data_IF_153974226338
#
_entry.id   IF_153974226338
#
_cell.length_a   1.000
_cell.length_b   1.000
_cell.length_c   1.000
_cell.angle_alpha   90.00
_cell.angle_beta   90.00
_cell.angle_gamma   90.00
#
_symmetry.space_group_name_H-M   'P 1'
#
loop_
_entity.id
_entity.type
_entity.pdbx_description
1 polymer ?
#
# COMPACT_ATOMS: atom_id res chain seq x y z
N UNK A 1 0.98 -6.65 -25.68
CA UNK A 1 0.61 -7.26 -24.08
C UNK A 1 -0.55 -7.05 -23.74
N UNK A 2 -1.26 -8.27 -23.18
CA UNK A 2 -2.72 -7.96 -22.30
C UNK A 2 -2.36 -7.24 -21.20
N UNK A 3 -2.96 -6.30 -20.69
CA UNK A 3 -3.16 -5.78 -19.57
C UNK A 3 -3.73 -6.68 -18.25
N UNK A 4 -3.10 -7.11 -17.38
CA UNK A 4 -3.73 -8.15 -16.43
C UNK A 4 -5.14 -7.44 -16.01
N UNK A 5 -5.76 -8.50 -15.70
CA UNK A 5 -7.00 -7.95 -14.88
C UNK A 5 -7.15 -7.80 -13.37
N UNK A 6 -8.00 -7.20 -13.07
CA UNK A 6 -8.66 -6.32 -11.53
C UNK A 6 -8.13 -7.61 -10.88
N UNK A 7 -8.58 -8.54 -10.51
CA UNK A 7 -8.48 -9.84 -10.05
C UNK A 7 -7.05 -10.25 -9.55
N UNK A 8 -6.23 -10.38 -10.83
CA UNK A 8 -5.17 -10.79 -11.33
C UNK A 8 -4.21 -9.61 -10.28
N UNK A 9 -4.21 -8.26 -10.72
CA UNK A 9 -3.85 -7.15 -9.95
C UNK A 9 -3.53 -7.15 -8.82
N UNK A 10 -4.64 -7.68 -8.08
CA UNK A 10 -5.07 -7.34 -6.44
C UNK A 10 -4.61 -8.62 -5.95
N UNK A 11 -4.19 -9.78 -6.86
CA UNK A 11 -3.23 -10.50 -6.02
C UNK A 11 -2.11 -11.01 -6.03
N UNK A 12 -1.68 -10.30 -7.11
CA UNK A 12 0.16 -9.75 -7.77
C UNK A 12 0.26 -8.78 -6.17
N UNK A 13 -0.95 -7.55 -6.29
CA UNK A 13 -0.08 -6.63 -5.21
C UNK A 13 -0.14 -7.03 -3.91
N UNK A 14 -1.34 -8.11 -3.43
CA UNK A 14 -1.31 -9.11 -2.14
C UNK A 14 0.27 -9.60 -1.93
N UNK A 15 0.33 -10.23 -2.66
CA UNK A 15 1.60 -11.03 -2.82
C UNK A 15 2.80 -10.17 -2.42
N UNK A 16 2.90 -8.88 -3.31
CA UNK A 16 3.50 -8.05 -3.16
C UNK A 16 3.93 -7.26 -1.49
N UNK A 17 2.77 -7.28 -1.27
CA UNK A 17 2.63 -6.32 -0.05
C UNK A 17 2.74 -7.04 1.35
N UNK A 18 3.07 -8.48 1.24
CA UNK A 18 2.70 -9.32 2.27
C UNK A 18 4.42 -10.07 2.34
N UNK A 19 4.88 -9.69 1.44
CA UNK A 19 6.63 -9.94 1.03
C UNK A 19 7.41 -9.17 0.73
N UNK A 20 7.56 -7.86 1.58
CA UNK A 20 8.27 -6.94 1.84
C UNK A 20 9.91 -7.06 2.41
N UNK A 21 9.85 -8.32 3.34
CA UNK A 21 11.14 -8.51 3.64
C UNK A 21 11.18 -8.30 5.05
N UNK A 22 10.72 -7.41 5.36
CA UNK A 22 10.77 -7.34 7.38
C UNK A 22 9.28 -7.53 7.75
N UNK A 23 9.29 -8.10 9.11
CA UNK A 23 7.88 -8.24 9.68
C UNK A 23 7.16 -7.30 9.91
N UNK A 24 7.70 -5.85 9.90
CA UNK A 24 6.92 -4.08 10.21
C UNK A 24 6.90 -4.45 8.88
N UNK A 25 7.41 -4.41 7.84
CA UNK A 25 6.84 -3.52 6.38
C UNK A 25 5.67 -4.45 6.03
N UNK A 26 5.93 -6.02 5.87
CA UNK A 26 4.71 -6.76 5.72
C UNK A 26 3.46 -6.79 6.79
N UNK A 27 3.50 -6.14 7.78
CA UNK A 27 1.92 -5.88 9.14
C UNK A 27 1.57 -5.02 8.32
N UNK A 28 2.70 -3.56 8.07
CA UNK A 28 1.97 -2.64 7.87
C UNK A 28 1.34 -2.67 6.28
N UNK A 29 2.70 -3.03 5.45
CA UNK A 29 1.59 -3.14 4.03
C UNK A 29 0.41 -3.93 3.87
N UNK A 30 0.96 -5.33 3.96
CA UNK A 30 0.23 -5.72 3.56
C UNK A 30 -0.94 -5.83 4.56
N UNK A 31 -1.34 -5.49 6.03
CA UNK A 31 -2.49 -5.13 6.61
C UNK A 31 -2.98 -3.52 6.22
N UNK A 32 -2.73 -3.27 5.67
CA UNK A 32 -3.21 -1.80 4.51
C UNK A 32 -3.68 -2.57 3.57
N UNK A 33 -3.64 -3.23 2.74
CA UNK A 33 -4.15 -4.02 1.28
C UNK A 33 -5.20 -4.57 1.98
N UNK A 34 -5.08 -5.29 2.91
CA UNK A 34 -6.06 -6.17 3.35
C UNK A 34 -7.23 -5.47 3.57
N UNK A 35 -7.26 -4.67 4.32
CA UNK A 35 -8.30 -3.45 5.41
C UNK A 35 -9.12 -2.73 3.98
N UNK A 36 -8.50 -2.46 2.93
CA UNK A 36 -8.68 -0.99 2.00
C UNK A 36 -8.67 -1.64 0.81
N UNK A 37 -8.41 -2.73 0.23
CA UNK A 37 -8.67 -2.82 -1.19
C UNK A 37 -9.69 -3.37 -1.73
N UNK A 38 -10.84 -3.93 -0.85
CA UNK A 38 -12.06 -4.13 -1.34
C UNK A 38 -13.31 -2.34 -1.91
N UNK A 39 -12.16 -2.11 -1.13
CA UNK A 39 -13.33 -0.37 -1.64
C UNK A 39 -12.63 0.76 -2.52
N UNK A 40 -11.31 -0.13 -3.31
CA UNK A 40 -10.60 0.83 -4.25
C UNK A 40 -11.39 0.61 -5.69
N UNK A 41 -11.17 1.77 -6.33
CA UNK A 41 -11.70 1.30 -7.79
C UNK A 41 -10.20 1.05 -8.39
N UNK A 42 -10.44 1.02 -9.86
CA UNK A 42 -9.23 0.72 -10.58
C UNK A 42 -7.88 2.09 -10.38
N UNK A 43 -8.43 3.52 -10.47
CA UNK A 43 -6.95 4.30 -9.71
C UNK A 43 -6.28 3.64 -8.50
N UNK A 44 -7.34 3.59 -7.07
CA UNK A 44 -6.64 2.96 -6.18
C UNK A 44 -5.54 1.85 -6.46
N UNK A 45 -6.60 0.52 -6.94
CA UNK A 45 -5.36 0.01 -7.25
C UNK A 45 -3.99 0.62 -8.06
N UNK A 46 -4.31 1.22 -9.01
CA UNK A 46 -2.67 2.18 -9.38
C UNK A 46 -2.12 2.87 -8.54
N UNK A 47 -2.94 3.51 -7.40
CA UNK A 47 -1.65 4.32 -6.18
C UNK A 47 -1.35 3.48 -5.48
N UNK A 48 -1.88 2.08 -4.97
CA UNK A 48 -1.40 1.04 -4.62
C UNK A 48 -0.18 0.13 -5.27
N UNK A 49 -0.26 -0.03 -6.45
CA UNK A 49 0.93 -0.89 -7.15
C UNK A 49 2.14 0.62 -7.01
N UNK A 50 1.56 1.45 -7.32
CA UNK A 50 2.78 2.69 -7.66
C UNK A 50 3.19 3.07 -5.90
N UNK A 51 2.74 2.72 -4.71
CA UNK A 51 3.34 2.45 -3.26
C UNK A 51 4.21 1.30 -3.71
N UNK A 52 4.22 0.46 -3.66
CA UNK A 52 4.43 -1.18 -3.81
C UNK A 52 5.85 -1.07 -4.47
N UNK A 53 6.08 0.04 -5.64
CA UNK A 53 7.47 0.29 -6.00
C UNK A 53 8.26 1.43 -5.16
N UNK A 54 8.03 1.56 -4.11
CA UNK A 54 9.01 2.71 -3.53
C UNK A 54 9.63 2.05 -2.41
N UNK A 55 11.03 2.34 -2.03
CA UNK A 55 11.53 1.77 -0.68
C UNK A 55 10.76 1.56 0.64
N UNK A 56 10.97 0.37 1.45
CA UNK A 56 9.93 0.41 3.06
C UNK A 56 9.86 1.27 3.40
N UNK A 57 11.40 1.67 3.25
CA UNK A 57 12.00 2.78 4.77
C UNK A 57 11.29 3.70 4.58
N UNK A 58 10.96 4.35 3.31
CA UNK A 58 9.98 5.20 2.91
C UNK A 58 8.63 5.48 3.25
N UNK A 59 8.48 4.44 2.67
CA UNK A 59 6.75 4.20 3.02
C UNK A 59 6.64 4.03 4.38
N UNK A 60 7.37 3.69 4.77
CA UNK A 60 7.03 3.14 6.60
C UNK A 60 6.83 4.82 6.93
N UNK A 61 8.31 5.56 6.87
CA UNK A 61 8.12 6.49 7.29
C UNK A 61 7.33 7.76 6.68
N UNK A 62 6.47 7.44 5.61
CA UNK A 62 5.51 8.30 5.47
C UNK A 62 4.06 7.84 6.19
N UNK A 63 4.06 6.49 6.62
CA UNK A 63 3.06 6.06 7.52
C UNK A 63 2.66 6.91 8.57
N UNK A 64 4.32 7.17 9.16
CA UNK A 64 4.44 7.66 11.05
C UNK A 64 4.25 8.89 10.41
N UNK A 65 4.72 9.28 9.45
CA UNK A 65 4.58 11.14 9.69
C UNK A 65 6.00 11.99 9.81
N UNK A 66 6.84 10.82 9.54
CA UNK A 66 8.01 11.10 9.73
C UNK A 66 8.88 11.99 9.10
N UNK A 67 8.53 11.72 7.44
CA UNK A 67 9.01 12.57 6.68
C UNK A 67 7.77 13.50 5.70
N UNK A 68 7.81 14.40 5.15
CA UNK A 68 6.93 14.68 4.10
C UNK A 68 6.45 13.67 2.62
N UNK A 69 5.44 13.61 2.41
CA UNK A 69 4.92 12.92 1.52
C UNK A 69 5.32 13.16 -0.29
N UNK A 70 5.57 12.22 -1.38
CA UNK A 70 5.76 13.26 -2.34
C UNK A 70 4.13 13.25 -2.73
N UNK A 71 3.88 14.37 -3.47
CA UNK A 71 2.43 15.24 -3.94
C UNK A 71 1.88 13.95 -4.70
N UNK A 72 2.38 13.21 -5.75
CA UNK A 72 1.86 11.87 -6.25
C UNK A 72 0.99 10.94 -5.19
N UNK A 73 1.43 11.16 -3.81
CA UNK A 73 0.91 9.91 -2.83
C UNK A 73 -0.32 10.24 -2.15
N UNK A 74 -0.02 11.83 -1.81
CA UNK A 74 -1.28 12.70 -1.30
C UNK A 74 -2.34 12.03 -1.50
N UNK A 75 -3.53 12.34 -0.43
CA UNK A 75 -4.76 11.71 -0.83
C UNK A 75 -5.74 11.19 0.44
N UNK A 76 -6.54 10.60 0.04
CA UNK A 76 -7.29 10.33 0.91
C UNK A 76 -6.94 8.74 1.39
N UNK A 77 -6.10 8.07 0.32
CA UNK A 77 -5.26 6.47 0.34
C UNK A 77 -4.43 7.17 1.46
N UNK A 78 -3.55 7.39 1.31
CA UNK A 78 -2.37 8.45 2.06
C UNK A 78 -2.47 8.34 3.76
N UNK A 79 -3.84 8.98 3.80
CA UNK A 79 -4.43 9.67 4.71
C UNK A 79 -4.93 8.52 5.59
N UNK A 80 -5.71 7.51 5.04
CA UNK A 80 -5.95 6.06 5.36
C UNK A 80 -4.53 5.16 5.77
N UNK A 81 -3.32 5.59 4.95
CA UNK A 81 -2.44 4.75 5.63
C UNK A 81 -1.84 5.19 6.80
N UNK A 82 -2.13 6.64 7.15
CA UNK A 82 -1.39 7.82 8.16
C UNK A 82 -2.13 6.73 9.66
N UNK A 83 -3.46 7.02 9.30
CA UNK A 83 -4.09 6.16 10.74
C UNK A 83 -3.67 5.22 11.56
N UNK A 84 -2.75 4.17 10.85
CA UNK A 84 -2.40 3.04 10.94
C UNK A 84 -3.43 1.88 11.99
N UNK A 85 -4.82 2.28 11.48
CA UNK A 85 -5.44 1.31 12.32
C UNK A 85 -5.55 0.02 11.93
N UNK A 86 -4.80 -0.25 10.73
CA UNK A 86 -5.33 -1.65 10.08
C UNK A 86 -3.87 -2.71 10.67
N UNK A 87 -2.89 -1.93 10.93
CA UNK A 87 -1.74 -2.88 11.69
C UNK A 87 -2.37 -3.91 13.11
N UNK A 88 -2.26 -5.34 12.93
CA UNK A 88 -2.55 -6.22 13.69
C UNK A 88 -1.04 -6.79 13.72
N UNK A 89 -0.80 -6.77 15.32
CA UNK A 89 0.35 -6.92 16.06
C UNK A 89 0.15 -8.54 17.24
#
# INVERSE_FOLDING_TARGET
>A
MTALSIPSRLARARFRAWHRGTREADYMIGGFFDRHHSAWDEAGIGWFEALLDEDDVDVMAWALGATAVPEKFQGEQLAALQRLDYVTI
#
